data_IF_125090130058
#
_entry.id   IF_125090130058
#
_cell.length_a   1.000
_cell.length_b   1.000
_cell.length_c   1.000
_cell.angle_alpha   90.00
_cell.angle_beta   90.00
_cell.angle_gamma   90.00
#
_symmetry.space_group_name_H-M   'P 1'
#
loop_
_entity.id
_entity.type
_entity.pdbx_description
1 polymer ?
#
# COMPACT_ATOMS: atom_id res chain seq x y z
N UNK A 1 10.58 5.77 79.08
CA UNK A 1 11.97 7.05 78.59
C UNK A 1 12.76 5.94 78.40
N UNK A 2 13.50 5.53 77.15
CA UNK A 2 14.03 4.14 76.60
C UNK A 2 15.46 5.09 76.82
N UNK A 3 16.46 4.34 77.58
CA UNK A 3 17.93 4.49 77.74
C UNK A 3 18.49 3.05 76.33
N UNK A 4 19.25 3.68 75.90
CA UNK A 4 20.56 2.78 75.96
C UNK A 4 21.49 3.21 74.77
N UNK A 5 22.86 3.68 74.92
CA UNK A 5 23.81 3.74 74.17
C UNK A 5 24.51 2.84 73.53
N UNK A 6 25.12 2.90 72.76
CA UNK A 6 26.19 2.75 71.38
C UNK A 6 26.86 1.03 71.95
N UNK A 7 27.51 0.84 70.55
CA UNK A 7 28.92 0.03 70.41
C UNK A 7 29.24 -1.55 70.28
N UNK A 8 28.83 -1.66 69.01
CA UNK A 8 29.67 -2.83 68.42
C UNK A 8 29.16 -3.59 67.37
N UNK A 9 30.02 -3.57 65.91
CA UNK A 9 31.14 -3.86 65.79
C UNK A 9 30.89 -5.32 64.59
N UNK A 10 31.32 -5.63 63.12
CA UNK A 10 31.51 -6.66 62.21
C UNK A 10 30.21 -6.48 61.47
N UNK A 11 30.69 -7.06 59.66
CA UNK A 11 31.74 -6.95 58.96
C UNK A 11 31.24 -5.83 57.45
N UNK A 12 32.10 -5.01 57.16
CA UNK A 12 32.27 -4.86 55.99
C UNK A 12 32.96 -5.53 55.37
N UNK A 13 32.88 -6.82 54.31
CA UNK A 13 32.97 -7.24 52.89
C UNK A 13 33.51 -6.35 51.96
N UNK A 14 35.18 -5.52 51.90
CA UNK A 14 35.23 -5.11 50.92
C UNK A 14 35.76 -5.98 50.00
N UNK A 15 34.77 -6.39 48.39
CA UNK A 15 35.67 -6.55 47.21
C UNK A 15 35.52 -5.53 46.15
N UNK A 16 37.05 -4.65 45.97
CA UNK A 16 36.83 -3.74 45.01
C UNK A 16 37.07 -4.87 43.50
N UNK A 17 35.98 -4.49 42.99
CA UNK A 17 35.99 -5.76 41.45
C UNK A 17 35.93 -4.07 40.43
N UNK A 18 37.55 -4.35 40.25
CA UNK A 18 38.19 -3.33 39.63
C UNK A 18 37.39 -3.45 38.11
N UNK A 19 36.64 -2.45 37.23
CA UNK A 19 36.38 -3.31 35.97
C UNK A 19 36.80 -3.26 34.81
N UNK A 20 37.26 -4.58 34.55
CA UNK A 20 37.66 -5.53 33.33
C UNK A 20 37.03 -4.65 32.35
N UNK A 21 37.37 -4.05 30.94
CA UNK A 21 36.44 -4.37 30.25
C UNK A 21 36.16 -5.74 29.49
N UNK A 22 34.72 -5.80 29.66
CA UNK A 22 33.96 -6.83 28.84
C UNK A 22 34.43 -6.84 27.66
N UNK A 23 35.31 -7.96 27.58
CA UNK A 23 35.94 -8.51 26.18
C UNK A 23 35.06 -8.87 25.24
N UNK A 24 35.37 -7.95 24.26
CA UNK A 24 34.88 -8.01 22.96
C UNK A 24 35.06 -9.96 22.60
N UNK A 25 33.40 -10.34 22.20
CA UNK A 25 32.99 -11.48 22.42
C UNK A 25 31.93 -11.16 21.24
N UNK A 26 32.54 -11.53 19.69
CA UNK A 26 32.22 -12.46 18.55
C UNK A 26 30.95 -11.75 17.51
N UNK A 27 31.08 -10.82 17.32
CA UNK A 27 30.70 -10.56 15.72
C UNK A 27 31.34 -11.46 14.55
N UNK A 28 32.26 -11.93 14.30
CA UNK A 28 33.21 -12.23 13.65
C UNK A 28 32.58 -13.08 12.68
N UNK A 29 31.84 -14.63 13.04
CA UNK A 29 31.85 -15.60 12.98
C UNK A 29 30.93 -15.65 11.44
N UNK A 30 30.10 -14.70 11.01
CA UNK A 30 29.22 -14.63 9.71
C UNK A 30 29.02 -13.12 9.47
N UNK A 31 30.19 -12.54 9.43
CA UNK A 31 30.06 -11.50 8.56
C UNK A 31 30.61 -10.77 7.35
N UNK A 32 29.99 -10.77 6.47
CA UNK A 32 30.77 -10.22 5.55
C UNK A 32 30.83 -8.32 5.15
N UNK A 33 32.41 -8.26 4.75
CA UNK A 33 32.96 -6.42 5.48
C UNK A 33 32.67 -6.29 4.15
N UNK A 34 32.80 -4.83 4.73
CA UNK A 34 33.18 -3.75 5.49
C UNK A 34 32.30 -4.07 6.38
N UNK A 35 32.55 -3.70 7.65
CA UNK A 35 32.24 -3.64 9.12
C UNK A 35 31.38 -2.12 9.23
N UNK A 36 30.50 -2.00 10.12
CA UNK A 36 29.36 -0.09 9.90
C UNK A 36 29.99 0.39 11.47
N UNK A 37 29.73 1.67 11.14
CA UNK A 37 29.97 2.14 12.46
C UNK A 37 28.94 3.29 12.69
N UNK A 38 27.98 3.03 13.35
CA UNK A 38 26.39 3.74 13.70
C UNK A 38 26.21 4.00 14.76
N UNK A 39 26.02 5.50 15.33
CA UNK A 39 25.77 6.17 16.70
C UNK A 39 24.17 5.62 17.42
N UNK A 40 24.24 5.25 18.73
CA UNK A 40 22.83 5.02 19.45
C UNK A 40 21.92 6.13 18.93
N UNK A 41 20.33 5.76 18.10
CA UNK A 41 19.47 7.19 18.43
C UNK A 41 18.73 6.50 18.99
N UNK A 42 17.93 7.35 19.80
CA UNK A 42 17.27 7.70 20.31
C UNK A 42 15.99 8.74 19.52
N UNK A 43 14.75 8.05 19.66
CA UNK A 43 13.42 8.73 18.75
C UNK A 43 13.38 9.76 19.00
N UNK A 44 13.50 11.20 18.37
CA UNK A 44 13.26 12.64 18.45
C UNK A 44 11.78 12.47 18.79
N UNK A 45 11.47 13.17 20.29
CA UNK A 45 9.78 13.60 20.37
C UNK A 45 9.21 14.07 19.43
N UNK A 46 8.04 13.68 19.07
CA UNK A 46 7.72 14.16 17.71
C UNK A 46 6.03 14.91 18.64
N UNK A 47 6.26 16.57 18.59
CA UNK A 47 4.81 16.88 19.63
C UNK A 47 3.56 16.88 18.87
N UNK A 48 3.53 16.00 17.93
CA UNK A 48 2.06 16.03 17.00
C UNK A 48 1.88 14.25 17.28
N UNK A 49 3.31 13.56 17.41
CA UNK A 49 2.72 12.06 17.32
C UNK A 49 2.57 11.61 18.72
N UNK A 50 3.84 12.42 19.44
CA UNK A 50 4.02 11.76 21.11
C UNK A 50 2.40 12.29 21.81
N UNK A 51 1.76 12.80 21.32
CA UNK A 51 0.38 12.99 22.08
C UNK A 51 -0.48 11.87 21.68
N UNK A 52 -0.51 11.08 20.37
CA UNK A 52 -1.35 10.41 19.80
C UNK A 52 -0.98 8.50 20.70
N UNK A 53 0.65 8.57 20.74
CA UNK A 53 1.11 7.39 21.11
C UNK A 53 0.82 7.54 22.57
N UNK A 54 0.78 8.94 23.15
CA UNK A 54 0.35 8.84 24.79
C UNK A 54 -1.27 8.62 25.08
N UNK A 55 -2.01 8.80 24.44
CA UNK A 55 -3.24 8.38 24.46
C UNK A 55 -3.82 7.23 24.29
N UNK A 56 -3.16 6.62 23.64
CA UNK A 56 -2.88 4.99 23.23
C UNK A 56 -2.05 4.21 24.29
N UNK A 57 -1.68 4.88 25.29
CA UNK A 57 -0.66 4.21 26.35
C UNK A 57 0.54 3.45 25.93
N UNK A 58 1.33 4.10 24.62
CA UNK A 58 2.28 3.53 24.24
C UNK A 58 3.62 4.43 24.42
N UNK A 59 4.79 4.20 25.22
CA UNK A 59 6.00 4.55 25.62
C UNK A 59 7.14 5.16 24.41
N UNK A 60 6.92 6.30 23.60
CA UNK A 60 7.81 6.71 22.58
C UNK A 60 8.78 6.56 22.85
N UNK A 61 9.44 6.80 24.23
CA UNK A 61 10.85 6.96 24.39
C UNK A 61 11.72 5.03 24.48
N UNK A 62 10.45 4.21 24.46
CA UNK A 62 10.74 2.48 24.09
C UNK A 62 10.90 2.04 22.99
N UNK A 63 10.58 2.84 21.78
CA UNK A 63 10.50 2.67 20.61
C UNK A 63 12.19 2.84 20.01
N UNK A 64 12.60 1.64 20.05
CA UNK A 64 14.45 1.63 19.23
C UNK A 64 13.81 1.14 18.02
N UNK A 65 14.49 1.28 16.85
CA UNK A 65 14.56 1.27 15.51
C UNK A 65 15.95 2.20 14.91
N UNK A 66 16.42 1.00 14.05
CA UNK A 66 17.74 1.02 13.03
C UNK A 66 17.44 0.88 11.70
N UNK A 67 17.57 2.19 10.96
CA UNK A 67 17.89 1.73 9.38
C UNK A 67 19.23 2.69 9.16
N UNK A 68 20.17 1.99 9.42
CA UNK A 68 21.74 2.59 9.55
C UNK A 68 21.93 3.72 7.98
N UNK A 69 20.94 4.40 7.95
CA UNK A 69 21.13 6.18 7.09
C UNK A 69 22.45 7.04 7.29
N UNK A 70 22.86 6.52 8.57
CA UNK A 70 23.97 7.49 9.39
C UNK A 70 25.56 6.52 9.33
N UNK A 71 25.13 5.14 8.72
CA UNK A 71 26.31 4.54 8.80
C UNK A 71 27.89 4.65 8.16
N UNK A 72 29.02 5.01 8.20
CA UNK A 72 29.95 4.99 7.45
C UNK A 72 31.00 3.67 7.71
N UNK A 73 32.42 2.96 6.82
CA UNK A 73 32.85 1.98 7.15
C UNK A 73 33.32 2.12 8.46
N UNK A 74 33.36 0.89 8.97
CA UNK A 74 33.89 1.31 10.83
C UNK A 74 35.38 1.25 10.60
N UNK A 75 35.89 2.17 11.70
CA UNK A 75 37.16 2.22 11.49
C UNK A 75 37.73 1.98 13.21
N UNK A 76 39.04 2.46 13.82
CA UNK A 76 39.20 3.21 14.92
C UNK A 76 38.81 4.18 15.53
N UNK A 77 38.21 5.19 14.57
CA UNK A 77 37.45 6.42 15.58
C UNK A 77 36.24 6.64 15.79
N UNK A 78 35.55 5.26 16.02
CA UNK A 78 33.95 5.13 16.05
C UNK A 78 33.98 4.72 17.70
N UNK A 79 33.16 5.52 18.06
CA UNK A 79 32.34 5.11 19.30
C UNK A 79 31.91 4.44 19.57
N UNK A 80 31.52 3.45 18.53
CA UNK A 80 30.61 2.11 18.94
C UNK A 80 31.76 1.20 17.84
N UNK A 81 31.58 -0.02 18.63
CA UNK A 81 31.89 -1.28 17.99
C UNK A 81 31.84 -1.61 16.85
N UNK A 82 32.30 -2.72 16.13
CA UNK A 82 31.61 -3.16 14.67
C UNK A 82 30.61 -3.58 14.31
N UNK A 83 29.59 -3.33 13.06
CA UNK A 83 28.26 -3.98 13.33
C UNK A 83 28.60 -4.49 11.57
N UNK A 84 27.56 -5.77 11.04
CA UNK A 84 27.85 -6.14 9.88
C UNK A 84 27.01 -5.25 8.86
N UNK A 85 27.47 -5.21 7.40
CA UNK A 85 27.06 -4.92 6.23
C UNK A 85 26.34 -6.18 5.78
N UNK A 86 25.32 -6.29 5.92
CA UNK A 86 24.03 -7.37 5.13
C UNK A 86 23.31 -6.52 4.18
N UNK A 87 23.58 -7.79 3.40
CA UNK A 87 23.02 -8.24 2.22
C UNK A 87 21.64 -8.82 2.86
N UNK A 88 22.15 -9.50 4.39
CA UNK A 88 21.03 -10.13 4.84
C UNK A 88 20.19 -9.18 5.18
N UNK A 89 20.24 -7.31 5.10
CA UNK A 89 19.20 -6.76 5.21
C UNK A 89 17.89 -6.51 4.50
N UNK A 90 17.30 -7.37 3.69
CA UNK A 90 16.29 -7.65 2.84
C UNK A 90 15.58 -8.90 3.03
N UNK A 91 16.16 -10.25 3.59
CA UNK A 91 16.13 -11.69 4.43
C UNK A 91 15.85 -11.27 5.40
N UNK A 92 16.44 -10.50 6.55
CA UNK A 92 16.26 -10.50 7.58
C UNK A 92 15.31 -9.53 8.47
N UNK A 93 15.21 -8.47 7.23
CA UNK A 93 14.16 -7.32 7.70
C UNK A 93 12.58 -7.75 6.91
N UNK A 94 13.25 -8.91 6.38
CA UNK A 94 11.76 -9.77 5.61
C UNK A 94 11.18 -10.89 6.88
N UNK A 95 12.31 -11.34 7.40
CA UNK A 95 11.76 -12.73 8.07
C UNK A 95 11.53 -11.74 9.71
N UNK A 96 11.76 -10.63 10.17
CA UNK A 96 11.63 -9.89 10.94
C UNK A 96 9.71 -9.30 11.14
N UNK A 97 9.77 -8.66 9.74
CA UNK A 97 8.10 -8.50 9.36
C UNK A 97 7.27 -9.94 9.54
N UNK A 98 8.02 -10.56 9.14
CA UNK A 98 7.41 -12.02 8.84
C UNK A 98 6.81 -12.47 9.96
N UNK A 99 7.96 -12.44 11.48
CA UNK A 99 7.55 -12.63 13.00
C UNK A 99 6.89 -12.04 13.17
N UNK A 100 6.19 -10.86 12.93
CA UNK A 100 5.40 -9.78 13.38
C UNK A 100 4.09 -9.89 12.52
N UNK A 101 4.12 -9.91 11.06
CA UNK A 101 2.72 -10.82 10.36
C UNK A 101 2.38 -11.94 10.79
N UNK A 102 3.13 -13.21 11.49
CA UNK A 102 2.65 -14.23 11.92
C UNK A 102 2.14 -14.27 13.56
N UNK A 103 2.83 -13.40 14.11
CA UNK A 103 1.73 -13.22 15.23
C UNK A 103 0.46 -13.25 14.95
N UNK A 104 -0.61 -13.17 15.75
CA UNK A 104 -1.84 -13.23 16.20
C UNK A 104 -2.51 -12.00 16.13
N UNK A 105 -1.68 -10.21 15.29
CA UNK A 105 -2.47 -9.46 15.41
C UNK A 105 -3.98 -9.65 14.90
N UNK A 106 -4.74 -9.16 15.54
CA UNK A 106 -6.24 -9.58 15.71
C UNK A 106 -7.42 -8.14 14.55
N UNK A 107 -6.70 -7.34 14.32
CA UNK A 107 -7.18 -5.58 14.10
C UNK A 107 -5.68 -5.27 13.64
N UNK A 108 -6.39 -4.00 12.91
CA UNK A 108 -4.98 -3.18 12.19
C UNK A 108 -4.30 -2.29 13.24
N UNK A 109 -4.66 -1.78 14.44
CA UNK A 109 -4.55 -1.29 15.31
C UNK A 109 -3.17 -2.16 15.77
N UNK A 110 -3.26 -3.52 16.49
CA UNK A 110 -2.37 -4.30 16.92
C UNK A 110 -1.00 -4.32 16.59
N UNK A 111 -1.47 -4.75 14.80
CA UNK A 111 -0.37 -4.21 13.69
C UNK A 111 0.22 -3.63 13.12
N UNK A 112 -0.39 -2.07 13.71
CA UNK A 112 0.18 -0.82 13.22
C UNK A 112 1.41 -0.57 15.07
N UNK A 113 0.48 -0.98 15.71
CA UNK A 113 1.84 -1.24 17.19
C UNK A 113 2.81 -1.83 16.71
N UNK A 114 2.62 -3.06 16.57
CA UNK A 114 3.65 -3.95 16.19
C UNK A 114 5.14 -3.64 15.11
N UNK A 115 4.05 -3.33 14.12
CA UNK A 115 5.04 -2.28 13.23
C UNK A 115 5.69 -1.04 13.73
N UNK A 116 5.15 -0.49 14.22
CA UNK A 116 6.09 0.50 14.80
C UNK A 116 7.23 0.01 15.85
N UNK A 117 6.38 -0.61 16.86
CA UNK A 117 7.43 -1.01 17.91
C UNK A 117 8.39 -1.99 17.37
N UNK A 118 8.24 -2.46 16.63
CA UNK A 118 9.65 -3.04 15.58
C UNK A 118 11.05 -2.24 15.62
N UNK A 119 10.42 -1.02 14.97
CA UNK A 119 11.70 0.04 14.60
C UNK A 119 12.29 -0.11 13.27
N UNK A 120 11.03 -0.52 12.52
CA UNK A 120 11.72 -1.19 11.10
C UNK A 120 11.61 0.13 10.18
N UNK A 121 10.91 0.84 10.45
CA UNK A 121 10.10 1.79 9.79
C UNK A 121 11.49 3.09 9.25
N UNK A 122 11.66 3.60 8.55
CA UNK A 122 13.18 4.63 8.92
C UNK A 122 12.34 5.72 9.04
N UNK A 123 13.29 7.01 10.04
CA UNK A 123 12.42 7.86 10.60
C UNK A 123 12.22 8.67 8.95
N UNK A 124 12.10 9.40 8.46
CA UNK A 124 12.43 9.82 6.77
C UNK A 124 11.02 9.86 6.21
N UNK A 125 11.19 8.22 6.59
CA UNK A 125 9.78 7.41 5.96
C UNK A 125 8.70 7.71 7.02
N UNK A 126 9.06 7.85 7.97
CA UNK A 126 7.59 7.84 9.52
C UNK A 126 7.50 9.41 9.01
N UNK A 127 8.41 10.61 8.41
CA UNK A 127 7.98 11.70 8.48
C UNK A 127 7.12 12.44 7.51
N UNK A 128 7.60 11.52 6.16
CA UNK A 128 6.55 11.69 5.07
C UNK A 128 5.53 11.07 5.16
N UNK A 129 5.10 10.11 5.71
CA UNK A 129 3.86 9.55 6.04
C UNK A 129 3.14 10.35 6.92
N UNK A 130 3.57 10.97 8.03
CA UNK A 130 3.28 11.65 8.74
C UNK A 130 2.22 13.26 7.85
N UNK A 131 2.93 13.61 7.24
CA UNK A 131 2.37 14.80 6.18
C UNK A 131 1.25 14.51 5.84
N UNK A 132 0.95 13.02 5.50
CA UNK A 132 0.08 12.00 4.57
C UNK A 132 -1.02 11.55 5.68
N UNK A 133 -0.62 11.71 6.86
CA UNK A 133 -1.80 10.91 7.56
C UNK A 133 -2.90 12.63 8.17
N UNK A 134 -2.17 13.49 8.13
CA UNK A 134 -3.25 14.70 8.42
C UNK A 134 -3.49 15.72 7.08
N UNK A 135 -3.12 15.18 5.88
CA UNK A 135 -3.14 16.15 4.80
C UNK A 135 -4.89 15.79 4.22
N UNK A 136 -5.38 17.35 4.19
CA UNK A 136 -7.03 17.20 4.02
C UNK A 136 -7.02 17.25 2.34
N UNK A 137 -7.41 16.21 1.98
CA UNK A 137 -7.13 16.12 0.31
C UNK A 137 -8.61 16.68 -0.03
N UNK A 138 -9.45 17.46 0.26
CA UNK A 138 -10.85 18.22 -0.04
C UNK A 138 -9.90 19.31 -0.58
N UNK A 139 -8.80 20.12 0.36
CA UNK A 139 -8.50 21.22 0.14
C UNK A 139 -7.70 21.44 -0.95
N UNK A 140 -7.29 20.34 -1.63
CA UNK A 140 -6.18 20.16 -2.85
C UNK A 140 -7.03 20.57 -4.27
N UNK A 141 -6.95 21.83 -4.66
CA UNK A 141 -7.65 22.04 -5.95
C UNK A 141 -6.71 21.96 -6.99
N UNK A 142 -6.63 21.03 -7.70
CA UNK A 142 -5.72 20.81 -9.14
C UNK A 142 -6.48 21.40 -9.72
N UNK A 143 -5.70 22.13 -11.10
CA UNK A 143 -6.03 23.47 -12.19
C UNK A 143 -5.38 22.55 -13.04
N UNK A 144 -6.45 21.62 -13.68
CA UNK A 144 -5.82 20.33 -14.98
C UNK A 144 -6.98 21.05 -16.29
N UNK A 145 -6.69 21.04 -17.08
CA UNK A 145 -6.99 21.84 -18.56
C UNK A 145 -8.16 21.34 -19.11
N UNK A 146 -9.23 21.89 -19.67
CA UNK A 146 -10.59 21.24 -20.07
C UNK A 146 -10.32 20.41 -21.00
N UNK A 147 -11.08 19.09 -21.05
CA UNK A 147 -11.31 18.30 -22.94
C UNK A 147 -11.63 19.27 -23.07
N UNK A 148 -10.85 19.74 -24.65
CA UNK A 148 -10.78 20.51 -25.40
C UNK A 148 -11.66 19.81 -26.36
N UNK A 149 -12.67 20.16 -26.49
CA UNK A 149 -13.94 19.25 -28.17
C UNK A 149 -14.29 18.14 -27.51
N UNK A 150 -14.45 17.77 -26.45
CA UNK A 150 -14.77 16.25 -25.94
C UNK A 150 -15.75 16.25 -24.99
N UNK A 151 -17.28 16.30 -24.97
CA UNK A 151 -18.04 16.36 -24.09
C UNK A 151 -18.00 15.13 -23.85
N UNK A 152 -17.68 14.62 -22.37
CA UNK A 152 -17.10 13.71 -21.50
C UNK A 152 -18.12 13.93 -20.16
N UNK A 153 -19.04 14.97 -19.72
CA UNK A 153 -19.80 15.98 -18.97
C UNK A 153 -20.85 16.92 -19.43
N UNK A 154 -22.11 16.30 -19.15
CA UNK A 154 -23.02 15.62 -17.54
C UNK A 154 -22.71 14.07 -17.54
N UNK A 155 -22.58 13.52 -19.59
CA UNK A 155 -22.38 12.06 -19.89
C UNK A 155 -21.77 11.89 -20.77
N UNK A 156 -21.03 11.16 -21.03
CA UNK A 156 -20.15 11.06 -22.02
C UNK A 156 -21.10 10.28 -23.19
N UNK A 157 -21.46 9.32 -22.93
CA UNK A 157 -22.80 8.70 -23.40
C UNK A 157 -24.24 8.39 -22.58
N UNK A 158 -25.42 8.33 -23.63
CA UNK A 158 -26.73 8.55 -23.16
C UNK A 158 -26.60 7.36 -21.98
N UNK A 159 -26.37 5.86 -22.00
CA UNK A 159 -26.26 4.42 -21.14
C UNK A 159 -25.31 5.09 -19.74
N UNK A 160 -24.38 6.35 -19.66
CA UNK A 160 -24.26 6.47 -18.21
C UNK A 160 -24.78 6.92 -17.35
N UNK A 161 -24.60 6.61 -16.00
CA UNK A 161 -25.42 6.97 -14.87
C UNK A 161 -25.13 8.46 -14.99
N UNK A 162 -25.64 9.09 -14.25
CA UNK A 162 -25.65 10.59 -13.42
C UNK A 162 -24.30 10.73 -13.16
N UNK A 163 -23.85 11.81 -13.08
CA UNK A 163 -22.84 12.15 -11.77
C UNK A 163 -23.64 13.21 -11.17
N UNK A 164 -23.83 13.13 -9.89
CA UNK A 164 -23.81 13.76 -8.78
C UNK A 164 -22.71 15.21 -8.51
N UNK A 165 -21.63 14.88 -8.53
CA UNK A 165 -20.41 15.27 -8.29
C UNK A 165 -20.22 16.58 -9.40
N UNK A 166 -20.03 17.82 -9.13
CA UNK A 166 -19.68 18.61 -10.07
C UNK A 166 -18.20 18.74 -11.06
N UNK A 167 -18.28 18.75 -12.59
CA UNK A 167 -17.05 18.32 -13.09
C UNK A 167 -15.50 19.40 -12.60
N UNK A 168 -15.59 20.25 -12.06
CA UNK A 168 -14.58 21.06 -11.59
C UNK A 168 -13.85 20.18 -10.34
N UNK A 169 -14.91 19.43 -9.61
CA UNK A 169 -14.55 18.85 -7.84
C UNK A 169 -13.92 17.28 -9.01
N UNK A 170 -14.18 16.50 -9.74
CA UNK A 170 -14.03 16.00 -10.14
C UNK A 170 -12.99 15.68 -10.82
N UNK A 171 -12.62 16.80 -11.98
CA UNK A 171 -11.59 17.05 -12.40
C UNK A 171 -10.34 17.14 -11.77
N UNK A 172 -10.35 17.98 -10.25
CA UNK A 172 -9.73 18.83 -9.30
C UNK A 172 -8.86 17.26 -8.80
N UNK A 173 -9.40 16.17 -8.41
CA UNK A 173 -8.79 15.29 -8.22
C UNK A 173 -7.74 14.55 -8.58
N UNK A 174 -7.85 14.55 -9.86
CA UNK A 174 -7.16 13.98 -10.62
C UNK A 174 -5.28 14.57 -10.75
N UNK A 175 -4.31 14.01 -10.32
CA UNK A 175 -2.76 14.96 -10.18
C UNK A 175 -2.21 14.18 -11.57
N UNK A 176 -2.06 15.12 -12.28
CA UNK A 176 -1.32 14.56 -13.71
C UNK A 176 0.32 15.41 -13.60
N UNK A 177 1.69 14.48 -12.70
CA UNK A 177 2.78 14.89 -12.81
C UNK A 177 3.31 15.93 -14.10
N UNK A 178 3.99 16.96 -13.89
CA UNK A 178 4.62 17.97 -15.09
C UNK A 178 5.24 17.20 -16.08
N UNK A 179 6.01 15.85 -15.91
CA UNK A 179 6.56 14.99 -16.53
C UNK A 179 5.79 14.46 -17.35
N UNK A 180 4.26 14.91 -17.18
CA UNK A 180 3.53 13.87 -18.11
C UNK A 180 3.16 13.99 -19.54
N UNK A 181 3.48 13.41 -20.92
CA UNK A 181 3.56 13.95 -22.17
C UNK A 181 2.36 14.00 -22.37
N UNK A 182 1.62 15.27 -22.80
CA UNK A 182 0.41 15.28 -23.73
C UNK A 182 0.28 14.66 -24.78
N UNK A 183 2.27 14.65 -25.42
CA UNK A 183 1.18 14.11 -26.81
C UNK A 183 1.81 12.80 -27.15
N UNK A 184 0.98 12.22 -28.25
CA UNK A 184 0.65 10.91 -28.69
C UNK A 184 1.84 9.86 -28.98
N UNK A 185 2.57 10.27 -28.79
CA UNK A 185 4.05 9.09 -28.55
C UNK A 185 3.68 8.19 -27.91
N UNK A 186 4.54 6.69 -28.56
CA UNK A 186 4.35 5.21 -28.31
C UNK A 186 4.06 5.36 -26.31
N UNK A 187 3.65 5.92 -25.58
CA UNK A 187 3.17 6.28 -23.82
C UNK A 187 1.94 5.14 -23.84
N UNK A 188 2.14 4.42 -22.21
CA UNK A 188 0.81 4.37 -22.15
C UNK A 188 0.46 4.81 -20.95
N UNK A 189 -0.92 5.74 -21.36
CA UNK A 189 -1.10 6.62 -19.47
C UNK A 189 -1.89 5.18 -18.72
N UNK A 190 -1.38 5.10 -17.39
CA UNK A 190 -1.33 4.31 -16.69
C UNK A 190 -2.35 5.54 -15.24
N UNK A 191 -3.44 5.28 -15.32
CA UNK A 191 -4.69 5.88 -14.05
C UNK A 191 -4.40 5.24 -12.66
N UNK A 192 -4.10 5.27 -11.59
CA UNK A 192 -3.44 4.43 -9.99
C UNK A 192 -4.53 5.15 -9.48
N UNK A 193 -5.36 4.14 -8.94
CA UNK A 193 -6.10 4.62 -8.15
C UNK A 193 -6.41 4.01 -6.62
N UNK A 194 -6.53 4.95 -5.55
CA UNK A 194 -6.05 4.41 -4.43
C UNK A 194 -6.90 3.32 -3.78
N UNK A 195 -6.53 3.14 -2.53
CA UNK A 195 -7.29 1.71 -1.28
C UNK A 195 -7.82 2.84 -0.59
N UNK A 196 -8.54 1.93 0.22
CA UNK A 196 -9.39 2.42 1.62
C UNK A 196 -8.19 3.56 2.55
N UNK A 197 -8.68 4.46 3.05
CA UNK A 197 -7.90 4.92 3.97
C UNK A 197 -6.48 5.96 3.48
N UNK A 198 -6.25 5.61 2.27
CA UNK A 198 -5.02 5.91 2.33
C UNK A 198 -4.59 6.90 0.91
N UNK A 199 -4.36 8.15 0.71
CA UNK A 199 -4.15 9.04 -0.21
C UNK A 199 -3.17 8.14 -2.13
N UNK A 200 -3.77 8.86 -2.68
CA UNK A 200 -2.80 8.05 -4.18
C UNK A 200 -1.58 8.59 -4.34
N UNK A 201 -0.68 9.66 -3.89
CA UNK A 201 0.29 10.42 -3.79
C UNK A 201 1.41 9.05 -2.67
N UNK A 202 0.64 9.29 -1.73
CA UNK A 202 1.75 8.33 -0.90
C UNK A 202 1.64 6.71 -1.17
N UNK A 203 0.12 6.19 -1.18
CA UNK A 203 0.17 4.66 -1.61
C UNK A 203 0.88 4.52 -2.82
N UNK A 204 0.90 4.78 -4.05
CA UNK A 204 2.21 4.69 -4.56
C UNK A 204 3.43 4.95 -4.85
N UNK A 205 3.69 6.25 -3.93
CA UNK A 205 5.28 6.21 -4.20
C UNK A 205 6.29 5.31 -3.86
N UNK A 206 5.84 4.59 -2.75
CA UNK A 206 7.11 3.46 -2.84
C UNK A 206 6.50 1.95 -3.69
N UNK A 207 5.85 2.19 -4.50
CA UNK A 207 5.41 1.32 -5.63
C UNK A 207 5.66 1.51 -7.05
N UNK A 208 4.38 1.19 -7.21
CA UNK A 208 4.11 1.05 -9.15
C UNK A 208 3.98 2.65 -9.37
N UNK A 209 4.44 4.01 -8.95
CA UNK A 209 4.27 5.18 -8.95
C UNK A 209 6.24 5.10 -9.55
N UNK A 210 6.48 4.01 -9.51
CA UNK A 210 8.18 3.93 -10.11
C UNK A 210 8.11 2.72 -10.98
N UNK A 211 6.53 2.94 -11.91
CA UNK A 211 6.58 1.78 -12.77
C UNK A 211 7.28 1.78 -13.77
N UNK A 212 7.59 3.07 -14.14
CA UNK A 212 8.69 3.58 -15.03
C UNK A 212 9.79 3.24 -15.32
N UNK A 213 10.55 2.58 -13.98
CA UNK A 213 11.73 1.89 -14.13
C UNK A 213 11.72 0.10 -14.70
N UNK A 214 10.43 0.00 -14.76
CA UNK A 214 10.28 -1.39 -15.19
C UNK A 214 9.85 -1.15 -16.83
N UNK A 215 9.18 -0.08 -16.81
CA UNK A 215 8.50 0.09 -18.64
C UNK A 215 8.91 1.83 -18.80
N UNK A 216 9.18 2.24 -19.54
CA UNK A 216 9.52 3.69 -19.74
C UNK A 216 8.94 4.46 -20.24
N UNK A 217 8.04 3.62 -21.44
CA UNK A 217 6.78 3.83 -21.77
C UNK A 217 5.26 4.29 -20.84
N UNK A 218 5.36 3.93 -19.70
CA UNK A 218 4.37 4.33 -18.77
C UNK A 218 4.05 5.47 -18.27
N UNK A 219 3.26 6.19 -18.54
CA UNK A 219 2.76 7.46 -18.28
C UNK A 219 1.68 7.31 -16.97
N UNK A 220 1.89 7.79 -15.63
CA UNK A 220 1.88 7.62 -14.32
C UNK A 220 0.87 9.15 -14.29
N UNK A 221 -0.85 8.49 -13.88
CA UNK A 221 -1.31 9.48 -13.05
C UNK A 221 -2.28 9.25 -11.95
N UNK A 222 -2.61 9.72 -11.21
CA UNK A 222 -3.45 9.39 -9.84
C UNK A 222 -4.67 9.97 -9.44
N UNK A 223 -5.15 9.68 -8.77
CA UNK A 223 -6.53 10.38 -8.15
C UNK A 223 -6.41 10.14 -6.61
N UNK A 224 -6.28 11.21 -6.11
CA UNK A 224 -6.78 11.13 -5.11
C UNK A 224 -7.89 11.76 -4.80
N UNK A 225 -8.81 10.58 -4.33
CA UNK A 225 -9.80 10.45 -3.43
C UNK A 225 -10.67 11.17 -2.42
N UNK A 226 -11.48 12.09 -2.49
CA UNK A 226 -11.90 12.77 -1.24
C UNK A 226 -11.77 12.07 0.47
N UNK A 227 -11.77 12.46 1.32
CA UNK A 227 -11.37 11.99 3.07
C UNK A 227 -10.91 10.45 2.28
N UNK A 228 -9.79 10.37 1.66
CA UNK A 228 -8.98 9.38 1.26
C UNK A 228 -9.75 7.92 0.94
N UNK A 229 -11.00 8.05 0.28
CA UNK A 229 -11.82 7.21 -0.09
C UNK A 229 -12.79 6.50 1.28
N UNK A 230 -12.98 7.07 1.96
CA UNK A 230 -13.97 6.61 3.21
C UNK A 230 -15.12 6.93 3.38
N UNK A 231 -15.12 8.19 2.39
CA UNK A 231 -16.85 8.24 2.04
C UNK A 231 -17.27 7.14 1.35
N UNK A 232 -18.78 7.36 0.66
CA UNK A 232 -19.32 6.18 -0.16
C UNK A 232 -18.62 6.31 -1.12
N UNK A 233 -18.59 4.44 -1.50
CA UNK A 233 -17.79 3.90 -2.80
C UNK A 233 -18.53 4.62 -4.40
N UNK A 234 -19.77 4.70 -3.64
CA UNK A 234 -20.62 4.98 -5.39
C UNK A 234 -19.78 6.36 -5.43
N UNK A 235 -19.58 7.35 -4.70
CA UNK A 235 -19.20 8.58 -4.64
C UNK A 235 -17.95 8.44 -5.32
N UNK A 236 -16.71 7.68 -4.68
CA UNK A 236 -15.53 7.25 -5.21
C UNK A 236 -15.38 6.91 -6.66
N UNK A 237 -16.63 6.54 -6.73
CA UNK A 237 -16.49 5.53 -8.56
C UNK A 237 -16.94 6.18 -9.69
N UNK A 238 -17.78 8.37 -8.86
CA UNK A 238 -17.81 8.92 -9.86
C UNK A 238 -16.70 9.56 -10.12
N UNK A 239 -15.59 9.89 -9.44
CA UNK A 239 -14.54 10.42 -9.80
C UNK A 239 -13.72 9.27 -10.18
N UNK A 240 -13.50 7.95 -10.22
CA UNK A 240 -12.79 7.37 -10.81
C UNK A 240 -13.37 7.23 -12.68
N UNK A 241 -14.60 7.03 -12.49
CA UNK A 241 -15.54 6.83 -14.09
C UNK A 241 -15.11 8.78 -15.00
N UNK A 242 -15.10 9.22 -13.95
CA UNK A 242 -14.55 10.63 -15.01
C UNK A 242 -13.31 10.78 -15.21
N UNK A 243 -12.45 10.26 -14.01
CA UNK A 243 -11.08 10.20 -14.76
C UNK A 243 -10.62 9.00 -15.38
N UNK A 244 -11.38 7.68 -15.92
CA UNK A 244 -10.82 6.97 -16.83
C UNK A 244 -11.86 7.73 -18.29
N UNK A 245 -12.54 8.60 -18.64
CA UNK A 245 -12.66 9.06 -19.45
C UNK A 245 -11.88 10.47 -20.08
N UNK A 246 -11.26 11.17 -18.79
CA UNK A 246 -11.02 12.75 -18.56
C UNK A 246 -9.79 12.28 -19.53
N UNK A 247 -8.69 11.34 -18.71
CA UNK A 247 -6.85 11.06 -19.13
C UNK A 247 -7.40 10.24 -20.07
N UNK A 248 -8.15 9.32 -20.50
CA UNK A 248 -8.53 9.23 -22.42
C UNK A 248 -8.44 10.12 -23.25
N UNK A 249 -9.57 11.12 -22.61
CA UNK A 249 -9.61 12.18 -24.04
C UNK A 249 -8.68 13.04 -24.05
N UNK A 250 -7.68 13.31 -22.67
CA UNK A 250 -6.68 14.32 -22.65
C UNK A 250 -5.57 13.93 -23.74
N UNK A 251 -5.31 12.38 -23.75
CA UNK A 251 -4.30 11.40 -24.30
C UNK A 251 -4.39 10.95 -25.67
N UNK A 252 -6.12 10.93 -26.12
CA UNK A 252 -6.55 10.84 -27.43
C UNK A 252 -6.07 9.22 -27.60
N UNK A 253 -6.25 8.68 -26.46
CA UNK A 253 -5.85 7.14 -25.83
C UNK A 253 -6.20 6.31 -25.49
N UNK A 254 -6.84 5.09 -25.39
CA UNK A 254 -6.84 3.75 -24.40
C UNK A 254 -6.14 4.55 -23.36
N UNK A 255 -6.42 4.16 -21.99
CA UNK A 255 -5.60 3.86 -20.64
C UNK A 255 -5.51 2.97 -19.96
N UNK A 256 -4.39 2.58 -19.34
CA UNK A 256 -4.30 1.56 -18.31
C UNK A 256 -5.15 2.01 -17.18
N UNK A 257 -5.58 0.85 -16.18
CA UNK A 257 -5.76 1.50 -14.76
C UNK A 257 -4.98 0.51 -14.03
N UNK A 258 -4.31 0.94 -13.13
CA UNK A 258 -3.89 -0.20 -11.85
C UNK A 258 -4.56 0.50 -10.85
N UNK A 259 -5.18 -0.15 -9.92
CA UNK A 259 -5.67 -0.15 -8.37
C UNK A 259 -5.28 -1.14 -7.35
N UNK A 260 -5.42 -0.44 -6.28
CA UNK A 260 -4.98 -1.41 -4.77
C UNK A 260 -6.43 -1.23 -4.03
N UNK A 261 -6.57 -2.67 -2.95
CA UNK A 261 -7.69 -2.23 -2.62
C UNK A 261 -8.97 -2.40 -2.72
N UNK A 262 -9.73 -1.08 -2.01
CA UNK A 262 -11.45 -0.69 -2.84
C UNK A 262 -11.15 0.28 -3.76
N UNK A 263 -9.84 0.75 -4.63
CA UNK A 263 -9.73 1.14 -5.58
C UNK A 263 -10.26 0.11 -6.59
N UNK A 264 -10.56 -1.01 -6.88
CA UNK A 264 -10.35 -1.83 -7.66
C UNK A 264 -12.29 -2.19 -7.71
N UNK A 265 -12.93 -1.19 -6.41
CA UNK A 265 -14.38 -1.94 -6.47
C UNK A 265 -14.60 -0.20 -6.68
N UNK A 266 -13.84 0.86 -6.83
CA UNK A 266 -14.39 2.20 -7.67
C UNK A 266 -14.02 1.63 -8.90
N UNK A 267 -13.13 0.84 -9.64
CA UNK A 267 -13.30 1.06 -11.19
C UNK A 267 -14.31 0.23 -11.23
N UNK A 268 -15.03 -1.12 -10.93
CA UNK A 268 -15.47 -1.95 -10.99
C UNK A 268 -16.75 -1.33 -11.28
N UNK A 269 -17.35 -0.56 -10.52
CA UNK A 269 -18.51 0.20 -9.81
C UNK A 269 -18.45 1.28 -11.35
N UNK A 270 -17.44 1.80 -11.52
CA UNK A 270 -17.65 2.95 -12.91
C UNK A 270 -17.91 1.93 -13.85
N UNK A 271 -16.90 0.95 -14.42
CA UNK A 271 -17.54 -0.01 -15.54
C UNK A 271 -18.85 -0.34 -15.80
N UNK A 272 -19.41 -1.30 -14.80
CA UNK A 272 -20.67 -1.17 -14.24
C UNK A 272 -21.35 0.45 -14.95
N UNK A 273 -21.51 0.70 -14.18
CA UNK A 273 -22.89 2.07 -14.49
C UNK A 273 -22.30 3.28 -15.01
N UNK A 274 -20.64 3.53 -15.64
CA UNK A 274 -20.74 4.50 -16.78
C UNK A 274 -20.10 3.78 -17.57
N UNK A 275 -20.82 3.01 -18.83
CA UNK A 275 -20.21 1.79 -19.66
C UNK A 275 -19.68 2.96 -20.70
N UNK A 276 -19.50 4.18 -20.83
CA UNK A 276 -18.69 4.65 -21.86
C UNK A 276 -17.50 4.54 -21.02
N UNK A 277 -16.66 3.89 -19.83
CA UNK A 277 -15.29 3.92 -19.86
C UNK A 277 -14.99 2.42 -20.84
N UNK A 278 -15.60 1.88 -20.29
CA UNK A 278 -15.13 0.01 -20.99
C UNK A 278 -14.49 0.53 -22.90
N UNK A 279 -14.99 1.16 -23.18
CA UNK A 279 -14.30 1.45 -24.44
C UNK A 279 -13.58 2.30 -24.54
N UNK A 280 -12.60 3.25 -23.04
CA UNK A 280 -11.41 3.46 -22.97
C UNK A 280 -10.52 2.79 -22.07
N UNK A 281 -10.68 1.94 -21.58
CA UNK A 281 -9.85 1.26 -20.71
C UNK A 281 -9.47 -0.25 -21.70
N UNK A 282 -8.25 -0.28 -21.99
CA UNK A 282 -7.03 -1.41 -22.29
C UNK A 282 -7.26 -2.62 -20.94
N UNK A 283 -6.86 -1.96 -20.16
CA UNK A 283 -6.17 -3.44 -19.15
C UNK A 283 -6.66 -2.36 -17.28
N UNK A 284 -7.13 -3.51 -17.09
CA UNK A 284 -7.85 -3.25 -15.46
C UNK A 284 -6.78 -4.31 -14.39
N UNK A 285 -5.58 -3.29 -14.33
CA UNK A 285 -5.01 -4.68 -13.17
C UNK A 285 -4.62 -4.30 -11.45
N UNK A 286 -5.93 -5.30 -11.18
CA UNK A 286 -6.43 -5.03 -9.51
C UNK A 286 -5.04 -5.60 -8.62
N UNK A 287 -4.58 -4.82 -7.71
CA UNK A 287 -3.48 -5.64 -6.46
C UNK A 287 -4.59 -5.35 -5.60
N UNK A 288 -4.59 -6.13 -5.23
CA UNK A 288 -5.42 -6.93 -3.71
C UNK A 288 -6.87 -6.76 -3.70
N UNK A 289 -7.84 -7.02 -4.97
CA UNK A 289 -9.48 -6.48 -5.27
C UNK A 289 -9.90 -7.07 -4.06
N UNK A 290 -11.03 -6.69 -3.60
CA UNK A 290 -11.96 -6.77 -3.07
C UNK A 290 -13.25 -6.74 -3.51
N UNK A 291 -13.54 -7.57 -4.77
CA UNK A 291 -14.72 -7.61 -5.26
C UNK A 291 -16.18 -8.62 -4.28
N UNK A 292 -15.52 -9.43 -3.96
CA UNK A 292 -16.85 -9.68 -3.30
C UNK A 292 -17.14 -8.97 -1.50
N UNK A 293 -16.06 -8.39 -1.18
CA UNK A 293 -15.98 -7.57 -0.04
C UNK A 293 -14.57 -8.51 1.07
N UNK A 294 -15.28 -8.18 2.45
CA UNK A 294 -14.48 -9.06 3.21
C UNK A 294 -15.73 -9.41 4.02
N UNK A 295 -15.04 -10.94 4.64
CA UNK A 295 -15.67 -11.30 6.07
C UNK A 295 -15.14 -10.49 7.14
N UNK A 296 -14.39 -9.91 7.25
CA UNK A 296 -13.57 -9.26 8.57
C UNK A 296 -14.29 -8.20 8.59
N UNK A 297 -14.73 -7.71 10.43
CA UNK A 297 -16.29 -7.38 10.80
C UNK A 297 -15.16 -5.45 10.31
N UNK A 298 -16.17 -4.64 9.92
CA UNK A 298 -15.63 -2.99 9.87
C UNK A 298 -15.64 -2.57 8.51
N UNK A 299 -15.22 -3.16 7.55
CA UNK A 299 -14.56 -3.08 6.40
C UNK A 299 -15.44 -3.48 5.10
N UNK A 300 -16.23 -2.79 4.69
CA UNK A 300 -16.59 -3.59 2.74
C UNK A 300 -17.23 -4.94 3.00
N UNK A 301 -18.36 -4.69 3.77
CA UNK A 301 -18.88 -6.05 4.18
C UNK A 301 -19.16 -6.77 2.98
N UNK A 302 -18.88 -8.42 3.36
CA UNK A 302 -19.33 -9.31 2.27
C UNK A 302 -20.38 -9.36 1.67
N UNK A 303 -21.28 -9.65 2.71
CA UNK A 303 -22.64 -9.19 2.90
C UNK A 303 -23.62 -7.90 2.63
N UNK A 304 -22.90 -6.79 2.42
CA UNK A 304 -23.06 -5.54 2.10
C UNK A 304 -24.43 -5.50 0.83
N UNK A 305 -25.30 -4.39 1.13
CA UNK A 305 -25.96 -4.46 0.03
C UNK A 305 -25.13 -3.52 -1.50
N UNK A 306 -24.28 -2.78 -1.02
CA UNK A 306 -22.98 -2.46 -2.14
C UNK A 306 -22.07 -3.61 -3.05
N UNK A 307 -22.14 -4.96 -2.39
CA UNK A 307 -21.51 -5.77 -2.57
C UNK A 307 -22.44 -6.34 -3.59
N UNK A 308 -23.56 -6.45 -2.99
CA UNK A 308 -24.57 -7.35 -3.74
C UNK A 308 -25.43 -6.96 -4.59
N UNK A 309 -25.09 -5.27 -5.23
CA UNK A 309 -25.26 -4.59 -5.98
C UNK A 309 -24.42 -4.32 -7.26
N UNK A 310 -23.97 -4.35 -6.47
CA UNK A 310 -22.30 -4.41 -7.47
C UNK A 310 -22.07 -5.82 -8.47
N UNK A 311 -22.03 -6.88 -7.80
CA UNK A 311 -22.03 -8.11 -8.25
C UNK A 311 -23.18 -8.98 -9.08
N UNK A 312 -24.06 -7.92 -8.68
CA UNK A 312 -25.66 -8.16 -9.56
C UNK A 312 -25.29 -7.91 -10.88
N UNK A 313 -26.54 -8.90 -11.92
CA UNK A 313 -26.59 -8.47 -13.65
C UNK A 313 -25.32 -8.77 -14.17
N UNK A 314 -24.17 -9.67 -13.39
CA UNK A 314 -22.94 -10.08 -14.56
C UNK A 314 -21.62 -9.16 -14.07
N UNK A 315 -21.78 -8.46 -12.72
CA UNK A 315 -21.14 -7.25 -12.18
C UNK A 315 -20.01 -8.31 -11.58
N UNK A 316 -19.85 -9.23 -11.10
CA UNK A 316 -19.39 -10.53 -10.40
C UNK A 316 -18.08 -10.86 -12.00
N UNK A 317 -18.48 -10.55 -12.88
CA UNK A 317 -18.02 -10.30 -14.37
C UNK A 317 -16.94 -9.17 -14.75
N UNK A 318 -15.54 -9.86 -15.57
CA UNK A 318 -14.89 -8.03 -15.67
C UNK A 318 -15.74 -7.59 -17.38
N UNK A 319 -15.38 -6.38 -17.20
CA UNK A 319 -15.86 -5.37 -18.04
C UNK A 319 -15.21 -5.01 -19.08
N UNK A 320 -13.64 -5.13 -18.97
CA UNK A 320 -12.51 -5.49 -19.70
C UNK A 320 -11.77 -5.82 -19.22
N UNK A 321 -10.54 -6.48 -20.35
CA UNK A 321 -9.08 -7.19 -20.07
C UNK A 321 -8.93 -6.54 -18.48
N UNK A 322 -9.04 -7.73 -17.43
CA UNK A 322 -8.89 -7.85 -16.59
C UNK A 322 -7.63 -8.93 -15.25
N UNK A 323 -6.40 -8.15 -14.93
CA UNK A 323 -5.37 -8.64 -14.01
C UNK A 323 -6.08 -8.91 -12.69
N UNK A 324 -6.26 -9.65 -11.86
CA UNK A 324 -6.28 -9.48 -10.46
C UNK A 324 -5.04 -10.16 -9.86
N UNK A 325 -4.52 -9.68 -8.84
CA UNK A 325 -3.05 -10.12 -8.04
C UNK A 325 -3.54 -10.19 -6.83
N UNK A 326 -3.31 -11.39 -5.69
CA UNK A 326 -4.17 -11.24 -4.90
C UNK A 326 -2.72 -12.64 -3.96
N UNK A 327 -3.03 -12.17 -2.16
CA UNK A 327 -2.27 -13.10 -1.67
C UNK A 327 -2.85 -13.82 -0.82
N UNK A 328 -3.04 -14.98 -0.01
CA UNK A 328 -3.96 -16.13 0.83
C UNK A 328 -3.54 -15.25 2.68
N UNK A 329 -2.07 -14.53 2.24
CA UNK A 329 -1.89 -13.46 3.95
C UNK A 329 -2.16 -12.54 3.93
N UNK A 330 -3.39 -12.05 3.20
CA UNK A 330 -3.85 -10.75 2.88
C UNK A 330 -5.10 -10.90 4.48
N UNK A 331 -4.77 -9.75 5.21
CA UNK A 331 -5.37 -9.73 6.82
C UNK A 331 -6.53 -8.52 6.62
N UNK A 332 -6.32 -8.10 5.51
CA UNK A 332 -7.46 -7.23 5.55
C UNK A 332 -9.20 -7.83 4.97
N UNK A 333 -8.73 -8.56 3.54
CA UNK A 333 -9.62 -9.15 2.42
C UNK A 333 -9.57 -9.86 2.89
N UNK A 334 -10.57 -11.18 3.25
CA UNK A 334 -10.78 -12.60 3.25
C UNK A 334 -12.07 -12.73 3.15
N UNK A 335 -12.12 -14.45 2.22
CA UNK A 335 -10.78 -15.13 1.62
C UNK A 335 -10.52 -14.45 1.08
N UNK A 336 -8.93 -14.69 0.33
CA UNK A 336 -7.98 -14.24 -0.35
C UNK A 336 -6.97 -15.53 -1.24
N UNK A 337 -7.93 -16.35 -1.09
CA UNK A 337 -7.45 -17.98 -1.32
C UNK A 337 -8.64 -19.03 -2.20
N UNK A 338 -7.96 -20.03 -2.78
CA UNK A 338 -10.24 -20.80 -3.49
C UNK A 338 -10.03 -20.01 -4.01
N UNK A 339 -11.36 -20.92 -4.82
CA UNK A 339 -12.23 -20.07 -5.45
C UNK A 339 -13.30 -19.46 -5.32
N UNK A 340 -13.72 -18.87 -3.91
CA UNK A 340 -13.85 -18.44 -2.95
C UNK A 340 -13.10 -16.85 -2.83
N UNK A 341 -12.17 -16.48 -3.22
CA UNK A 341 -11.34 -15.64 -3.13
C UNK A 341 -12.00 -14.64 -3.55
N UNK A 342 -11.94 -13.22 -2.79
CA UNK A 342 -13.09 -12.16 -3.11
C UNK A 342 -12.43 -11.24 -4.39
N UNK A 343 -11.13 -11.38 -4.51
CA UNK A 343 -9.84 -11.07 -5.64
C UNK A 343 -10.40 -11.50 -6.61
N UNK A 344 -11.32 -12.56 -6.98
CA UNK A 344 -11.72 -13.40 -8.59
C UNK A 344 -12.92 -12.53 -8.80
N UNK A 345 -12.39 -12.29 -10.49
CA UNK A 345 -13.71 -12.04 -11.61
C UNK A 345 -13.86 -13.10 -12.32
N UNK A 346 -15.03 -13.04 -13.00
CA UNK A 346 -15.44 -14.47 -13.88
C UNK A 346 -14.86 -13.56 -15.51
N UNK A 347 -15.18 -14.18 -16.37
CA UNK A 347 -15.27 -13.84 -17.72
C UNK A 347 -16.13 -14.04 -18.58
N UNK A 348 -17.72 -13.95 -18.27
CA UNK A 348 -18.83 -13.92 -18.72
C UNK A 348 -18.62 -13.09 -20.58
N UNK A 349 -17.83 -12.05 -20.20
CA UNK A 349 -18.20 -11.40 -21.88
C UNK A 349 -16.90 -12.01 -22.63
N UNK A 350 -16.21 -12.59 -22.02
CA UNK A 350 -15.03 -13.42 -23.07
C UNK A 350 -13.64 -11.86 -23.27
N UNK A 351 -13.82 -10.64 -22.49
CA UNK A 351 -13.08 -10.03 -22.17
C UNK A 351 -11.36 -10.26 -22.22
N UNK A 352 -11.25 -11.24 -21.33
CA UNK A 352 -10.19 -12.14 -21.15
C UNK A 352 -9.74 -11.46 -19.17
N UNK A 353 -9.71 -12.35 -18.84
CA UNK A 353 -9.81 -12.70 -17.50
C UNK A 353 -7.98 -13.74 -16.79
N UNK A 354 -7.55 -12.49 -15.88
CA UNK A 354 -6.37 -14.03 -15.22
C UNK A 354 -6.26 -13.78 -13.50
N UNK A 355 -6.75 -14.68 -13.40
CA UNK A 355 -6.91 -14.63 -11.67
C UNK A 355 -5.33 -14.98 -11.01
N UNK A 356 -4.81 -14.27 -10.60
CA UNK A 356 -3.05 -14.79 -10.32
C UNK A 356 -3.14 -14.57 -8.67
N UNK A 357 -2.97 -15.93 -8.10
CA UNK A 357 -2.87 -16.10 -6.88
C UNK A 357 -1.76 -16.52 -6.33
N UNK A 358 -0.56 -15.37 -5.51
CA UNK A 358 0.41 -15.62 -5.37
C UNK A 358 1.24 -17.06 -5.06
N UNK A 359 0.92 -17.37 -3.88
CA UNK A 359 0.96 -18.79 -3.29
C UNK A 359 0.84 -20.25 -4.04
N UNK A 360 -0.08 -19.51 -5.34
CA UNK A 360 -0.54 -20.74 -6.58
C UNK A 360 0.98 -21.11 -6.96
N UNK A 361 0.63 -20.12 -7.93
CA UNK A 361 1.82 -19.60 -8.75
C UNK A 361 3.45 -19.76 -8.33
N UNK A 362 3.34 -19.08 -7.10
CA UNK A 362 4.76 -18.67 -6.13
C UNK A 362 4.87 -20.30 -5.31
N UNK A 363 4.42 -21.06 -5.61
CA UNK A 363 4.27 -21.98 -4.32
C UNK A 363 5.49 -22.40 -3.60
N UNK A 364 5.95 -21.92 -2.63
CA UNK A 364 7.07 -22.43 -1.61
C UNK A 364 8.62 -21.52 -2.16
N UNK A 365 7.93 -20.84 -2.53
CA UNK A 365 9.07 -19.78 -3.20
C UNK A 365 9.14 -18.37 -2.64
N UNK A 366 10.26 -17.26 -2.91
CA UNK A 366 10.15 -16.24 -1.91
C UNK A 366 8.77 -15.31 -2.21
N UNK A 367 8.18 -15.10 -3.53
CA UNK A 367 7.38 -14.43 -4.26
C UNK A 367 6.16 -14.86 -4.26
N UNK A 368 5.84 -16.25 -3.45
CA UNK A 368 4.52 -16.77 -3.08
C UNK A 368 4.56 -16.88 -1.26
N UNK A 369 5.54 -15.97 -0.84
CA UNK A 369 5.78 -15.94 0.76
C UNK A 369 4.60 -15.08 1.57
N UNK A 370 5.22 -14.39 2.63
CA UNK A 370 3.91 -13.65 3.07
C UNK A 370 3.85 -12.19 2.55
N UNK A 371 3.16 -12.15 2.05
CA UNK A 371 2.20 -10.62 1.55
C UNK A 371 1.31 -10.04 1.50
N UNK A 372 1.12 -9.20 2.42
CA UNK A 372 0.00 -8.47 3.29
C UNK A 372 -0.75 -8.00 2.19
N UNK A 373 -1.84 -7.33 2.67
CA UNK A 373 -3.06 -6.51 1.70
C UNK A 373 -1.89 -5.89 0.56
N UNK A 374 -1.48 -4.74 1.56
CA UNK A 374 -0.53 -3.27 0.92
C UNK A 374 0.71 -4.43 0.59
N UNK A 375 1.35 -5.37 0.84
CA UNK A 375 2.83 -6.39 0.87
C UNK A 375 2.56 -6.46 -1.11
N UNK A 376 1.19 -6.86 -1.52
CA UNK A 376 1.19 -7.02 -3.19
C UNK A 376 1.95 -6.27 -3.94
N UNK A 377 1.96 -4.94 -3.53
CA UNK A 377 2.18 -3.56 -4.00
C UNK A 377 3.34 -4.07 -4.55
N UNK A 378 4.36 -4.35 -3.37
CA UNK A 378 5.80 -4.78 -4.19
C UNK A 378 6.46 -5.84 -4.13
N UNK A 379 5.29 -6.87 -4.23
CA UNK A 379 5.92 -8.37 -4.79
C UNK A 379 6.42 -8.37 -6.26
N UNK A 380 7.48 -9.22 -6.41
CA UNK A 380 7.97 -9.06 -7.73
C UNK A 380 7.12 -9.88 -8.94
N UNK A 381 6.69 -11.07 -8.56
CA UNK A 381 5.48 -11.57 -9.23
C UNK A 381 3.92 -10.86 -10.19
N UNK A 382 4.15 -9.75 -8.49
CA UNK A 382 2.86 -8.74 -9.23
C UNK A 382 3.51 -7.38 -10.27
N UNK A 383 4.48 -7.22 -10.02
CA UNK A 383 5.08 -6.73 -10.94
C UNK A 383 5.81 -7.01 -12.50
N UNK A 384 6.09 -8.41 -12.10
CA UNK A 384 5.80 -9.28 -13.87
C UNK A 384 4.59 -9.12 -14.27
N UNK A 385 4.03 -9.88 -13.25
CA UNK A 385 1.96 -9.85 -14.35
C UNK A 385 1.63 -8.13 -14.69
N UNK A 386 2.14 -7.37 -14.25
CA UNK A 386 1.41 -5.81 -14.32
C UNK A 386 2.11 -5.79 -15.78
N UNK A 387 3.80 -5.58 -15.94
CA UNK A 387 4.15 -5.09 -16.94
C UNK A 387 4.00 -6.27 -17.83
N UNK A 388 3.55 -7.76 -17.53
CA UNK A 388 3.40 -8.22 -19.18
C UNK A 388 1.95 -8.36 -19.37
N UNK A 389 0.73 -7.65 -18.73
CA UNK A 389 0.02 -6.87 -19.14
C UNK A 389 0.07 -5.57 -20.03
N UNK A 390 0.23 -4.83 -19.38
CA UNK A 390 0.61 -3.69 -20.19
C UNK A 390 1.02 -3.87 -21.64
N UNK A 391 2.00 -4.76 -21.74
CA UNK A 391 2.52 -5.04 -23.16
C UNK A 391 1.92 -5.83 -24.33
N UNK A 392 0.93 -6.50 -23.54
CA UNK A 392 0.37 -7.25 -24.39
C UNK A 392 -1.14 -7.36 -24.37
N UNK A 393 -1.95 -8.18 -25.90
CA UNK A 393 -3.40 -7.71 -25.54
C UNK A 393 -3.55 -9.28 -24.91
N UNK A 394 -4.95 -8.64 -24.39
CA UNK A 394 -5.34 -9.57 -23.44
C UNK A 394 -4.78 -9.59 -21.80
N UNK A 395 -5.32 -9.93 -20.53
CA UNK A 395 -4.68 -10.20 -19.36
C UNK A 395 -3.68 -10.58 -19.40
N UNK A 396 -2.61 -10.13 -18.08
CA UNK A 396 -1.63 -10.93 -18.21
C UNK A 396 -1.39 -12.50 -18.19
N UNK A 397 -0.68 -13.13 -18.72
CA UNK A 397 -0.58 -15.04 -18.54
C UNK A 397 1.00 -15.12 -18.49
N UNK A 398 0.92 -16.01 -17.22
CA UNK A 398 2.27 -16.76 -16.43
C UNK A 398 2.89 -17.35 -17.31
N UNK A 399 2.56 -17.83 -18.86
CA UNK A 399 3.44 -18.68 -19.53
C UNK A 399 4.29 -17.49 -20.15
N UNK A 400 3.84 -16.34 -20.10
CA UNK A 400 4.96 -15.10 -20.89
C UNK A 400 6.15 -14.60 -20.46
N UNK A 401 6.07 -15.30 -18.49
CA UNK A 401 6.50 -15.02 -17.70
C UNK A 401 8.13 -15.60 -17.44
N UNK A 402 9.25 -15.46 -16.53
CA UNK A 402 10.12 -16.35 -16.23
C UNK A 402 9.93 -16.25 -14.86
N UNK A 403 8.65 -17.46 -14.40
CA UNK A 403 8.46 -17.42 -13.00
C UNK A 403 9.51 -18.18 -12.32
N UNK A 404 10.31 -19.20 -12.88
CA UNK A 404 11.07 -19.61 -11.84
C UNK A 404 12.03 -18.53 -11.59
N UNK A 405 12.64 -17.94 -12.41
CA UNK A 405 13.28 -16.55 -12.16
C UNK A 405 13.09 -15.68 -10.95
N UNK A 406 11.21 -15.10 -11.15
CA UNK A 406 10.39 -13.92 -10.78
C UNK A 406 9.99 -14.54 -9.52
N UNK A 407 9.88 -16.16 -9.26
CA UNK A 407 9.21 -16.42 -7.78
C UNK A 407 10.54 -16.47 -6.66
N UNK A 408 11.61 -16.71 -7.10
CA UNK A 408 13.02 -16.63 -5.96
C UNK A 408 12.94 -15.37 -5.31
N UNK A 409 12.54 -14.16 -5.93
CA UNK A 409 12.97 -12.72 -5.39
C UNK A 409 11.76 -12.60 -4.55
N UNK A 410 12.43 -11.72 -3.42
CA UNK A 410 11.30 -11.22 -2.50
C UNK A 410 10.83 -10.05 -2.70
N UNK A 411 11.88 -8.82 -3.77
CA UNK A 411 11.13 -7.64 -3.93
C UNK A 411 11.30 -7.57 -5.62
N UNK A 412 10.76 -6.70 -6.60
CA UNK A 412 11.10 -6.35 -7.83
C UNK A 412 12.48 -5.87 -8.06
N UNK A 413 13.21 -6.18 -9.07
CA UNK A 413 14.81 -5.39 -9.45
C UNK A 413 14.68 -4.11 -9.16
N UNK A 414 13.27 -3.34 -9.35
CA UNK A 414 13.11 -1.23 -9.39
C UNK A 414 13.01 -1.28 -8.09
N UNK A 415 12.53 -1.75 -7.56
CA UNK A 415 12.14 -1.34 -6.08
C UNK A 415 13.15 -1.78 -4.59
N UNK A 416 13.39 -0.82 -3.95
CA UNK A 416 14.52 -0.80 -2.84
C UNK A 416 14.11 -1.10 -1.65
N UNK A 417 14.71 -1.69 -0.30
CA UNK A 417 13.79 -1.84 1.32
C UNK A 417 13.25 -0.91 1.22
N UNK A 418 13.64 0.45 1.09
CA UNK A 418 12.41 1.45 1.49
C UNK A 418 11.36 1.79 1.42
N UNK A 419 11.11 1.18 0.15
CA UNK A 419 10.03 0.93 -0.89
C UNK A 419 9.04 -0.06 -0.14
N UNK A 420 9.74 -1.77 0.46
CA UNK A 420 9.10 -2.06 0.75
C UNK A 420 8.39 -1.78 2.27
N UNK A 421 9.39 -1.24 3.33
CA UNK A 421 8.96 -0.55 4.51
C UNK A 421 8.21 0.81 3.93
N UNK A 422 8.44 1.32 3.24
CA UNK A 422 7.14 2.77 2.85
C UNK A 422 6.07 2.40 2.97
N UNK A 423 5.74 0.80 1.91
CA UNK A 423 4.82 0.42 1.81
C UNK A 423 4.14 -0.29 2.94
N UNK A 424 4.38 -1.23 3.63
CA UNK A 424 4.05 -1.68 4.64
C UNK A 424 3.40 -0.05 6.04
N UNK A 425 4.27 0.77 5.92
CA UNK A 425 3.92 1.96 6.73
C UNK A 425 2.74 2.80 6.52
N UNK A 426 2.06 2.03 5.40
CA UNK A 426 1.10 3.14 4.78
C UNK A 426 -0.18 2.55 5.86
N UNK A 427 -0.07 1.67 6.13
CA UNK A 427 -0.70 1.05 7.75
C UNK A 427 -1.63 2.53 8.53
N UNK A 428 -0.48 2.95 9.18
CA UNK A 428 -0.36 3.95 9.63
C UNK A 428 -0.91 5.10 9.41
N UNK A 429 -0.99 5.52 7.97
CA UNK A 429 -1.76 6.75 7.67
C UNK A 429 -3.63 5.85 7.39
N UNK A 430 -3.30 4.90 6.31
CA UNK A 430 -4.82 4.08 7.11
C UNK A 430 -5.39 4.09 8.57
N UNK A 431 -5.10 4.20 9.69
CA UNK A 431 -5.25 4.13 10.90
C UNK A 431 -5.98 5.24 10.93
N UNK A 432 -4.59 6.38 11.02
CA UNK A 432 -4.77 7.82 11.16
C UNK A 432 -6.08 8.58 10.72
N UNK A 433 -6.07 8.08 9.19
CA UNK A 433 -7.53 8.49 8.33
C UNK A 433 -8.97 8.01 8.96
N UNK A 434 -8.70 6.58 9.52
CA UNK A 434 -10.13 5.74 10.19
C UNK A 434 -10.21 6.41 11.05
N UNK A 435 -9.38 7.02 12.11
CA UNK A 435 -9.58 7.37 13.42
C UNK A 435 -9.89 8.72 13.49
N UNK A 436 -9.75 9.73 12.35
CA UNK A 436 -10.05 11.51 12.33
C UNK A 436 -11.06 11.18 11.73
N UNK A 437 -11.57 10.25 10.72
CA UNK A 437 -12.91 10.13 10.09
C UNK A 437 -13.84 10.81 10.39
N UNK A 438 -14.82 11.93 10.48
CA UNK A 438 -16.31 12.24 10.82
C UNK A 438 -17.25 13.02 9.80
N UNK A 439 -18.32 12.58 9.95
CA UNK A 439 -18.80 11.76 10.96
C UNK A 439 -18.48 10.33 10.64
N UNK A 440 -18.60 9.40 11.69
CA UNK A 440 -18.51 7.71 11.76
C UNK A 440 -20.11 7.66 11.30
N UNK A 441 -20.47 6.75 10.89
CA UNK A 441 -21.58 6.09 10.18
C UNK A 441 -21.54 4.70 10.86
N UNK A 442 -22.98 4.16 10.87
CA UNK A 442 -22.89 2.72 12.00
C UNK A 442 -23.68 1.73 10.79
N UNK A 443 -23.77 2.36 9.84
CA UNK A 443 -24.09 1.11 8.58
C UNK A 443 -23.51 1.67 7.40
N UNK A 444 -23.68 1.29 5.97
CA UNK A 444 -23.50 1.41 4.72
C UNK A 444 -24.91 2.36 3.98
N UNK A 445 -24.41 3.10 3.61
CA UNK A 445 -25.22 4.23 2.54
C UNK A 445 -26.41 3.37 1.86
N UNK A 446 -27.67 4.30 1.36
CA UNK A 446 -27.96 3.89 0.19
C UNK A 446 -28.02 3.44 -1.22
N UNK A 447 -28.01 2.48 -1.45
CA UNK A 447 -27.93 2.53 -2.95
C UNK A 447 -28.29 3.39 -4.26
N UNK A 448 -27.51 3.96 -4.95
CA UNK A 448 -27.81 4.71 -5.56
C UNK A 448 -28.94 4.42 -6.73
N UNK A 449 -29.72 5.69 -7.02
CA UNK A 449 -31.30 5.47 -8.06
C UNK A 449 -30.39 4.22 -9.37
N UNK A 450 -29.85 4.75 -9.71
CA UNK A 450 -28.97 4.06 -10.97
C UNK A 450 -28.74 2.62 -11.09
N UNK A 451 -28.49 2.28 -9.77
CA UNK A 451 -28.07 1.10 -9.41
C UNK A 451 -28.57 -0.26 -9.15
N UNK A 452 -30.24 0.24 -9.08
CA UNK A 452 -31.14 -0.67 -9.02
C UNK A 452 -31.78 -1.29 -10.69
#
# INVERSE_FOLDING_TARGET
MRFFTALSLFISGAAIASALPSSSETVEANCVKPYLCCGELKTPLDSTLDPILLDLGIDAASIVGSVGLLCHAWDETCETGPKCCTEANLLSVWNRLNSILTNNATDILEFANELTASGLIPSKALTCLNGYAIIDLNSIHRHNPSPENLSIYPYKAKSDAPYSIAENTLRAAIHIPRSFSHKRDKKIPVLLVPGTAVPAAITFYFNFGKLRRALPESELVWIDLPQASLDDIQLSAEYVAYALNYVSALTSSKIAVISWSQGALDIQWALKYWPSTRSVVNDFIAISPDFHGTIVKWLQGWDANFIQALRSQGGDSAYVTTTTIYSSFDKIVRPMSGENASARLLDYRGVGVSNNHLQTICANNAAGGLYTHEGVLYNPLAWALTVDALLHDGPSNITRIDTQKICEQVLPPYLELTDMLGTEALLLVALAKILTYSPKVSGEPDIAKYAY
#
